data_IF_775216543643
#
_entry.id   IF_775216543643
#
_cell.length_a   1.000
_cell.length_b   1.000
_cell.length_c   1.000
_cell.angle_alpha   90.00
_cell.angle_beta   90.00
_cell.angle_gamma   90.00
#
_symmetry.space_group_name_H-M   'P 1'
#
loop_
_entity.id
_entity.type
_entity.pdbx_description
1 polymer ?
#
# COMPACT_ATOMS: atom_id res chain seq x y z
N UNK A 1 6.16 4.62 6.92
CA UNK A 1 6.16 3.78 5.37
C UNK A 1 5.10 3.72 5.09
N UNK A 2 4.24 4.72 4.21
CA UNK A 2 2.87 4.17 3.36
C UNK A 2 3.14 3.22 2.11
N UNK A 3 2.30 2.58 2.77
CA UNK A 3 2.79 1.20 1.48
C UNK A 3 0.87 1.13 0.86
N UNK A 4 1.22 2.57 -0.18
CA UNK A 4 0.37 2.41 -1.40
C UNK A 4 0.66 1.27 -2.33
N UNK A 5 -0.62 0.77 -3.38
CA UNK A 5 0.25 -0.27 -4.41
C UNK A 5 0.46 0.72 -5.18
N UNK A 6 1.66 0.38 -5.77
CA UNK A 6 2.26 0.89 -7.24
C UNK A 6 2.65 -0.18 -8.38
N UNK A 7 2.01 0.09 -9.57
CA UNK A 7 2.60 -0.86 -10.45
C UNK A 7 3.45 -0.37 -11.68
N UNK A 8 3.97 -0.71 -12.83
CA UNK A 8 4.47 -0.16 -13.88
C UNK A 8 3.75 -1.51 -14.88
N UNK A 9 3.26 -0.65 -15.44
CA UNK A 9 2.52 -1.18 -16.69
C UNK A 9 3.35 -1.25 -18.43
N UNK A 10 3.24 -1.84 -19.35
CA UNK A 10 3.98 -1.83 -20.53
C UNK A 10 2.28 -1.40 -21.61
N UNK A 11 2.81 -1.59 -22.77
CA UNK A 11 2.01 -1.71 -23.80
C UNK A 11 1.29 -2.73 -24.34
N UNK A 12 1.62 -3.81 -23.77
CA UNK A 12 1.01 -5.03 -23.50
C UNK A 12 0.75 -5.76 -22.70
N UNK A 13 0.12 -4.68 -21.86
CA UNK A 13 -0.67 -5.07 -20.95
C UNK A 13 -0.10 -6.05 -19.50
N UNK A 14 1.31 -5.99 -19.72
CA UNK A 14 2.14 -6.67 -18.69
C UNK A 14 2.79 -5.83 -17.24
N UNK A 15 2.11 -6.13 -16.11
CA UNK A 15 2.06 -5.26 -14.92
C UNK A 15 3.11 -6.16 -14.30
N UNK A 16 4.10 -4.95 -14.29
CA UNK A 16 4.97 -5.44 -13.36
C UNK A 16 4.58 -4.59 -11.52
N UNK A 17 4.48 -5.38 -10.51
CA UNK A 17 4.58 -4.73 -9.14
C UNK A 17 5.46 -5.77 -8.19
N UNK A 18 5.75 -5.49 -6.94
CA UNK A 18 6.15 -6.19 -5.87
C UNK A 18 5.73 -5.60 -4.66
N UNK A 19 5.14 -6.53 -3.81
CA UNK A 19 4.61 -6.22 -2.22
C UNK A 19 6.10 -5.92 -1.27
N UNK A 20 5.77 -4.65 -0.75
CA UNK A 20 6.11 -4.02 0.34
C UNK A 20 7.44 -2.90 -1.07
N UNK A 21 7.05 -2.63 -2.18
CA UNK A 21 7.44 -1.09 -2.99
C UNK A 21 6.72 -0.60 -3.53
N UNK A 22 6.91 0.59 -3.38
CA UNK A 22 6.23 1.57 -4.28
C UNK A 22 6.84 2.50 -4.84
N UNK A 23 8.24 2.31 -4.64
CA UNK A 23 9.18 2.80 -5.90
C UNK A 23 8.84 2.59 -7.41
N UNK A 24 8.17 3.49 -8.07
CA UNK A 24 8.26 3.25 -9.36
C UNK A 24 9.39 2.75 -10.42
N UNK A 25 10.46 3.72 -9.69
CA UNK A 25 12.30 3.24 -10.26
C UNK A 25 12.64 2.16 -9.93
N UNK A 26 12.19 1.21 -9.06
CA UNK A 26 12.79 0.20 -8.31
C UNK A 26 11.76 -0.89 -9.12
N UNK A 27 10.16 -0.57 -9.99
CA UNK A 27 9.65 -1.71 -10.32
C UNK A 27 10.00 -1.52 -12.02
N UNK A 28 10.90 -0.33 -12.83
CA UNK A 28 11.30 -0.53 -13.51
C UNK A 28 12.71 -0.79 -14.00
N UNK A 29 13.28 -1.23 -13.06
CA UNK A 29 14.91 -2.07 -13.06
C UNK A 29 14.27 -3.30 -12.85
N UNK A 30 13.24 -3.42 -12.15
CA UNK A 30 12.52 -4.66 -12.40
C UNK A 30 12.13 -5.30 -13.22
N UNK A 31 11.17 -4.21 -13.95
CA UNK A 31 10.54 -5.23 -15.46
C UNK A 31 11.98 -4.70 -16.62
N UNK A 32 12.83 -4.08 -16.50
CA UNK A 32 14.44 -4.33 -17.35
C UNK A 32 13.63 -2.88 -18.44
N UNK A 33 13.14 -1.74 -18.12
CA UNK A 33 12.14 -1.42 -18.88
C UNK A 33 13.17 0.12 -18.33
N UNK A 34 13.38 1.38 -19.53
CA UNK A 34 14.63 2.37 -19.14
C UNK A 34 13.54 3.37 -19.33
N UNK A 35 13.36 4.56 -18.68
CA UNK A 35 13.22 5.53 -18.31
C UNK A 35 13.63 6.95 -18.68
N UNK A 36 13.27 6.31 -20.43
CA UNK A 36 14.71 7.39 -21.50
C UNK A 36 14.26 8.62 -22.09
N UNK A 37 12.33 8.62 -21.75
CA UNK A 37 11.68 9.33 -22.72
C UNK A 37 10.48 9.52 -21.79
N UNK A 38 9.59 10.89 -22.30
CA UNK A 38 8.36 11.41 -22.32
C UNK A 38 7.53 11.83 -23.15
N UNK A 39 7.92 11.54 -24.53
CA UNK A 39 7.54 11.35 -25.37
C UNK A 39 5.75 10.70 -25.65
N UNK A 40 4.81 10.93 -25.77
CA UNK A 40 4.18 10.61 -25.28
C UNK A 40 3.63 8.83 -26.32
N UNK A 41 4.14 8.97 -27.22
CA UNK A 41 4.30 8.03 -28.30
C UNK A 41 5.01 7.02 -28.46
N UNK A 42 6.56 7.76 -27.74
CA UNK A 42 7.77 6.67 -27.40
C UNK A 42 7.28 6.14 -26.46
N UNK A 43 7.04 6.42 -25.65
CA UNK A 43 6.95 5.59 -24.05
C UNK A 43 6.58 4.56 -23.79
N UNK A 44 7.56 3.58 -23.41
CA UNK A 44 7.04 2.35 -23.49
C UNK A 44 6.46 1.68 -22.12
N UNK A 45 6.03 2.42 -20.81
CA UNK A 45 5.07 1.95 -19.56
C UNK A 45 4.71 3.17 -19.16
N UNK A 46 3.68 3.08 -18.24
CA UNK A 46 2.50 3.52 -17.53
C UNK A 46 2.78 3.50 -16.03
N UNK A 47 3.58 4.45 -15.53
CA UNK A 47 3.42 4.36 -13.59
C UNK A 47 1.66 4.57 -13.46
N UNK A 48 1.71 3.90 -12.17
CA UNK A 48 0.06 3.78 -12.06
C UNK A 48 0.07 3.68 -9.89
N UNK A 49 -0.59 4.19 -10.11
CA UNK A 49 -0.70 4.50 -8.22
C UNK A 49 -2.19 3.87 -7.71
N UNK A 50 -2.40 2.65 -6.81
CA UNK A 50 -3.57 3.02 -6.45
C UNK A 50 -3.28 3.49 -4.32
N UNK A 51 -3.83 4.57 -4.25
CA UNK A 51 -3.42 5.11 -3.17
C UNK A 51 -4.26 5.71 -2.45
N UNK A 52 -4.55 5.65 -0.70
CA UNK A 52 -5.54 5.97 0.33
C UNK A 52 -6.36 7.02 -0.09
N UNK A 53 -7.76 7.50 -0.19
CA UNK A 53 -7.79 8.54 -0.35
C UNK A 53 -8.36 9.25 1.40
N UNK A 54 -7.74 10.72 1.85
CA UNK A 54 -7.79 10.89 3.17
C UNK A 54 -7.15 9.90 4.07
N UNK A 55 -6.28 9.38 4.28
CA UNK A 55 -5.47 8.81 5.35
C UNK A 55 -6.33 7.18 5.32
N UNK A 56 -7.15 6.83 4.39
CA UNK A 56 -8.19 5.85 4.90
C UNK A 56 -7.21 4.66 4.34
N UNK A 57 -6.41 4.10 5.11
CA UNK A 57 -4.98 3.12 5.02
C UNK A 57 -5.81 1.95 4.86
N UNK A 58 -7.10 1.66 5.77
CA UNK A 58 -7.89 0.47 6.63
C UNK A 58 -8.47 -0.41 5.58
N UNK A 59 -9.11 0.26 4.22
CA UNK A 59 -9.96 -0.08 3.60
C UNK A 59 -9.01 -0.05 2.23
N UNK A 60 -8.46 -0.90 1.16
CA UNK A 60 -8.18 -0.69 0.35
C UNK A 60 -9.11 -0.92 -0.62
N UNK A 61 -10.20 -1.26 -0.73
CA UNK A 61 -11.01 -1.23 -1.66
C UNK A 61 -11.72 -0.23 -2.09
N UNK A 62 -11.29 0.82 -1.19
CA UNK A 62 -12.09 2.43 -1.13
C UNK A 62 -10.63 3.65 -1.87
N UNK A 63 -9.30 2.68 -2.41
CA UNK A 63 -7.94 3.21 -2.59
C UNK A 63 -8.46 4.04 -3.79
N UNK A 64 -8.01 4.94 -4.35
CA UNK A 64 -8.45 5.76 -5.66
C UNK A 64 -6.87 5.10 -6.75
N UNK A 65 -7.64 5.00 -7.89
CA UNK A 65 -6.83 4.86 -9.05
C UNK A 65 -6.01 6.38 -9.98
N UNK A 66 -4.87 6.13 -9.58
CA UNK A 66 -4.11 7.37 -9.94
C UNK A 66 -3.11 7.08 -11.47
N UNK A 67 -3.13 7.57 -12.18
CA UNK A 67 -1.75 7.18 -13.29
C UNK A 67 -0.68 8.65 -12.63
N UNK A 68 0.06 8.35 -12.33
CA UNK A 68 1.22 8.61 -11.69
C UNK A 68 2.78 9.33 -12.88
N UNK A 69 1.98 10.16 -13.81
CA UNK A 69 2.67 10.92 -14.60
C UNK A 69 2.22 11.97 -15.22
N UNK A 70 3.20 13.04 -16.12
CA UNK A 70 2.79 14.05 -16.12
C UNK A 70 2.42 14.09 -17.24
N UNK A 71 2.60 13.11 -17.97
CA UNK A 71 2.06 12.82 -19.72
C UNK A 71 1.34 11.12 -19.53
N UNK A 72 0.16 11.01 -20.01
CA UNK A 72 0.14 9.75 -20.52
C UNK A 72 0.08 8.66 -21.64
N UNK A 73 0.43 7.93 -22.01
CA UNK A 73 0.49 7.30 -22.92
C UNK A 73 -0.35 7.51 -23.58
N UNK A 74 -0.12 7.16 -25.14
CA UNK A 74 -1.17 7.31 -26.20
C UNK A 74 -1.84 5.96 -26.22
N UNK A 75 -0.92 4.99 -26.22
CA UNK A 75 -1.63 3.56 -26.12
C UNK A 75 -2.28 3.12 -24.95
N UNK A 76 -2.89 4.13 -24.24
CA UNK A 76 -3.25 3.60 -22.73
C UNK A 76 -4.76 3.54 -22.81
N UNK A 77 -5.16 2.43 -22.38
CA UNK A 77 -6.56 2.23 -22.76
C UNK A 77 -7.42 1.80 -21.46
N UNK A 78 -8.66 1.30 -21.84
CA UNK A 78 -9.80 0.90 -20.19
C UNK A 78 -8.91 -0.69 -20.11
N UNK A 79 -8.40 -0.86 -20.94
CA UNK A 79 -8.01 -2.61 -20.88
C UNK A 79 -6.92 -2.83 -19.97
N UNK A 80 -6.16 -1.47 -20.09
CA UNK A 80 -4.50 -1.46 -19.07
C UNK A 80 -4.82 -1.34 -17.50
N UNK A 81 -5.84 -0.04 -17.38
CA UNK A 81 -6.90 -0.13 -16.39
C UNK A 81 -6.96 -0.88 -15.41
N UNK A 82 -7.85 -1.67 -16.32
CA UNK A 82 -8.35 -3.15 -15.82
C UNK A 82 -7.43 -4.48 -15.77
N UNK A 83 -5.99 -4.57 -16.20
CA UNK A 83 -5.04 -4.73 -15.94
C UNK A 83 -4.47 -4.57 -14.56
N UNK A 84 -4.18 -3.12 -14.23
CA UNK A 84 -3.50 -2.97 -12.90
C UNK A 84 -4.72 -2.76 -11.54
N UNK A 85 -5.73 -2.91 -12.04
CA UNK A 85 -6.74 -3.21 -11.05
C UNK A 85 -6.87 -4.58 -10.38
N UNK A 86 -6.65 -5.87 -11.95
CA UNK A 86 -6.34 -7.07 -11.42
C UNK A 86 -5.21 -7.13 -10.50
N UNK A 87 -3.86 -6.59 -10.86
CA UNK A 87 -2.70 -6.77 -9.76
C UNK A 87 -2.89 -6.49 -8.33
N UNK A 88 -3.69 -4.85 -8.65
CA UNK A 88 -4.31 -4.34 -7.07
C UNK A 88 -4.85 -5.49 -6.60
N UNK A 89 -6.22 -6.33 -6.94
CA UNK A 89 -6.92 -7.53 -6.18
C UNK A 89 -6.03 -8.09 -5.71
N UNK A 90 -4.76 -9.13 -6.31
CA UNK A 90 -3.58 -10.07 -6.17
C UNK A 90 -2.88 -9.43 -4.84
N UNK A 91 -2.33 -8.24 -4.77
CA UNK A 91 -1.54 -7.19 -4.17
C UNK A 91 -2.56 -7.08 -2.37
N UNK A 92 -3.69 -6.66 -2.94
CA UNK A 92 -4.82 -6.78 -1.55
C UNK A 92 -4.86 -8.26 -0.84
N UNK A 93 -4.55 -9.28 -1.53
CA UNK A 93 -4.57 -10.55 -0.89
C UNK A 93 -3.91 -10.85 -0.12
N UNK A 94 -2.56 -10.38 -0.41
CA UNK A 94 -1.22 -10.25 0.37
C UNK A 94 -1.20 -9.27 1.58
N UNK A 95 -1.49 -8.34 1.02
CA UNK A 95 -1.55 -7.16 2.12
C UNK A 95 -2.82 -7.56 3.49
N UNK A 96 -3.98 -8.50 2.72
CA UNK A 96 -5.43 -8.82 3.86
C UNK A 96 -4.56 -10.14 5.13
N UNK A 97 -3.21 -10.41 4.61
CA UNK A 97 -2.28 -11.47 5.57
C UNK A 97 -1.59 -10.63 6.61
N UNK A 98 -1.04 -9.65 6.56
CA UNK A 98 -0.98 -8.98 7.57
C UNK A 98 -1.78 -7.81 8.19
N UNK A 99 -2.73 -7.41 7.38
CA UNK A 99 -3.53 -6.00 7.79
C UNK A 99 -4.41 -6.52 8.86
N UNK A 100 -4.25 -5.83 10.39
CA UNK A 100 -4.92 -6.40 11.53
C UNK A 100 -6.18 -4.95 11.33
N UNK A 101 -7.32 -5.17 10.98
CA UNK A 101 -8.19 -4.69 10.77
C UNK A 101 -9.05 -3.91 11.64
N UNK A 102 -8.26 -4.70 13.16
CA UNK A 102 -9.01 -4.55 14.93
C UNK A 102 -8.76 -2.62 14.93
N UNK A 103 -9.94 -1.87 15.28
CA UNK A 103 -9.93 -0.80 16.25
C UNK A 103 -9.33 -1.23 17.00
N UNK A 104 -7.69 -0.20 16.86
CA UNK A 104 -6.55 -0.05 18.26
C UNK A 104 -7.68 0.96 19.37
N UNK A 105 -8.65 0.62 20.43
CA UNK A 105 -9.06 1.47 21.65
C UNK A 105 -7.96 1.79 22.17
N UNK A 106 -7.80 3.18 22.45
CA UNK A 106 -7.31 3.97 23.13
C UNK A 106 -7.24 2.82 24.83
N UNK A 107 -6.41 2.71 25.87
CA UNK A 107 -7.17 2.45 26.65
C UNK A 107 -7.50 3.44 27.70
N UNK A 108 -7.59 4.59 27.35
CA UNK A 108 -8.20 5.97 28.31
C UNK A 108 -9.46 5.73 27.98
N UNK A 109 -10.11 5.42 26.80
CA UNK A 109 -11.68 5.37 26.73
C UNK A 109 -12.51 4.54 26.64
N UNK A 110 -11.38 3.31 27.64
CA UNK A 110 -12.11 2.16 28.52
C UNK A 110 -12.85 2.48 29.55
N UNK A 111 -14.25 2.23 30.06
CA UNK A 111 -14.42 2.55 31.66
C UNK A 111 -13.39 1.18 32.28
N UNK A 112 -12.35 1.90 33.58
CA UNK A 112 -11.77 0.37 34.08
C UNK A 112 -12.57 -0.61 34.51
N UNK A 113 -12.34 -1.73 34.91
CA UNK A 113 -13.39 -3.18 35.07
C UNK A 113 -13.02 -2.81 36.33
N UNK A 114 -14.19 -3.19 37.29
CA UNK A 114 -14.11 -2.74 38.88
C UNK A 114 -13.09 -3.61 39.66
N UNK A 115 -12.83 -5.24 38.77
CA UNK A 115 -11.64 -5.64 39.36
C UNK A 115 -10.85 -6.33 37.84
N UNK A 116 -9.20 -6.16 38.33
CA UNK A 116 -8.40 -6.53 37.55
C UNK A 116 -8.09 -8.31 37.55
N UNK A 117 -8.35 -8.87 36.45
CA UNK A 117 -8.01 -10.14 36.39
C UNK A 117 -6.98 -10.96 35.51
N UNK A 118 -6.62 -11.74 35.62
CA UNK A 118 -5.58 -12.71 34.42
C UNK A 118 -5.55 -11.88 33.50
N UNK A 119 -6.93 -12.26 32.73
CA UNK A 119 -6.87 -11.81 31.61
C UNK A 119 -7.29 -10.85 30.93
N UNK A 120 -7.16 -9.61 31.98
CA UNK A 120 -6.72 -8.08 32.08
C UNK A 120 -4.98 -8.12 32.02
N UNK A 121 -4.79 -8.68 32.74
CA UNK A 121 -2.96 -8.53 32.73
C UNK A 121 -2.85 -9.04 31.55
N UNK A 122 -3.13 -10.21 31.04
CA UNK A 122 -2.36 -11.26 29.70
C UNK A 122 -2.83 -9.62 28.11
N UNK A 123 -3.94 -9.39 28.06
CA UNK A 123 -4.59 -8.52 27.49
C UNK A 123 -3.31 -7.44 26.99
N UNK A 124 -3.02 -6.64 28.32
CA UNK A 124 -2.17 -5.43 28.67
C UNK A 124 -0.79 -5.87 27.72
N UNK A 125 -0.25 -7.23 28.51
CA UNK A 125 1.10 -7.64 27.86
C UNK A 125 1.25 -7.43 26.63
N UNK A 126 0.37 -8.30 26.01
CA UNK A 126 0.00 -8.23 24.45
C UNK A 126 0.06 -6.85 24.04
N UNK A 127 -0.85 -5.92 24.20
CA UNK A 127 -0.54 -4.76 23.83
C UNK A 127 0.82 -3.90 24.06
N UNK A 128 1.34 -3.91 25.29
CA UNK A 128 2.57 -3.85 25.35
C UNK A 128 3.17 -4.44 24.08
N UNK A 129 3.44 -5.52 23.75
CA UNK A 129 4.22 -6.32 22.65
C UNK A 129 4.05 -5.30 20.91
N UNK A 130 2.59 -5.05 21.15
CA UNK A 130 2.19 -4.92 19.47
C UNK A 130 2.98 -3.44 19.59
N UNK A 131 2.75 -2.83 20.82
CA UNK A 131 3.34 -1.42 20.58
C UNK A 131 4.81 -1.10 20.58
N UNK A 132 5.55 -2.38 21.32
CA UNK A 132 6.37 -2.29 21.26
C UNK A 132 7.18 -2.58 19.46
N UNK A 133 6.71 -3.42 18.55
CA UNK A 133 6.62 -3.81 17.13
C UNK A 133 6.35 -3.17 16.42
N UNK A 134 5.61 -1.86 16.86
CA UNK A 134 5.24 -0.84 15.81
C UNK A 134 6.01 0.51 16.24
N UNK A 135 6.73 0.52 17.49
CA UNK A 135 7.91 1.34 17.81
C UNK A 135 9.18 0.99 16.83
N UNK A 136 9.26 -0.22 17.15
CA UNK A 136 10.58 -0.92 15.95
C UNK A 136 10.39 -0.64 14.51
N UNK A 137 9.37 -0.75 13.87
CA UNK A 137 8.99 -1.19 12.35
C UNK A 137 9.14 0.49 11.88
N UNK A 138 8.71 1.62 12.93
CA UNK A 138 8.58 3.22 12.28
C UNK A 138 9.70 3.68 12.78
N UNK A 139 10.87 3.14 13.19
CA UNK A 139 11.88 3.70 13.33
C UNK A 139 11.98 5.22 14.26
N UNK A 140 13.11 5.45 14.25
CA UNK A 140 13.34 6.84 15.60
C UNK A 140 12.56 8.34 14.56
N UNK A 141 10.96 8.06 14.68
CA UNK A 141 10.58 9.55 14.27
C UNK A 141 10.74 10.25 15.52
N UNK A 142 11.81 11.15 15.02
CA UNK A 142 12.14 12.11 16.47
C UNK A 142 10.93 12.86 16.24
N UNK A 143 9.96 13.17 17.38
CA UNK A 143 9.52 14.05 17.78
C UNK A 143 9.80 15.54 17.95
#
# INVERSE_FOLDING_TARGET
>A
MCHAFSCIIDRDKNVTWKFGTDSHDALLKIAGIADDTLDPVLIKFCRVEIAPKNDNYLDPDKWVFNIDMDVTPKWWTLAHKKACMKAHEEWKDQLYKILVRKAIVHPFKITPPKKITDKHIALLKEWASVRASVRASVGDIVW
#
